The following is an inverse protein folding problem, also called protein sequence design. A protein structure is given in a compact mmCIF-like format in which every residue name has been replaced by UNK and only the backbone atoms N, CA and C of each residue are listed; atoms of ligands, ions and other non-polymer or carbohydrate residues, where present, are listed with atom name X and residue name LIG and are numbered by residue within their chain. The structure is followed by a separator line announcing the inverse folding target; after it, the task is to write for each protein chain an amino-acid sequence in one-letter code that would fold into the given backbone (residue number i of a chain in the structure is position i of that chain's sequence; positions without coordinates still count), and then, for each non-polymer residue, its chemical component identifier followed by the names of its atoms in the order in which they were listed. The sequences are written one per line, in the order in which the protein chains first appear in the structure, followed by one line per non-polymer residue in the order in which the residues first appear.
data_IF_750166108660
#
_entry.id   IF_750166108660
#
_cell.length_a   1.000
_cell.length_b   1.000
_cell.length_c   1.000
_cell.angle_alpha   90.00
_cell.angle_beta   90.00
_cell.angle_gamma   90.00
#
_symmetry.space_group_name_H-M   'P 1'
#
loop_
_entity.id
_entity.type
_entity.pdbx_description
1 polymer ?
#
# COMPACT_ATOMS: atom_id res chain seq x y z
N UNK A 1 -6.64 -55.63 -20.97
CA UNK A 1 -7.59 -54.75 -21.23
C UNK A 1 -7.69 -53.51 -20.29
N UNK A 2 -7.67 -53.58 -18.80
CA UNK A 2 -7.68 -51.96 -18.02
C UNK A 2 -6.61 -51.23 -17.93
N UNK A 3 -5.32 -52.27 -18.10
CA UNK A 3 -3.99 -51.21 -18.77
C UNK A 3 -3.91 -50.63 -19.80
N UNK A 4 -4.77 -50.83 -20.43
CA UNK A 4 -4.69 -50.14 -21.96
C UNK A 4 -5.49 -49.00 -22.05
N UNK A 5 -7.00 -48.96 -21.04
CA UNK A 5 -7.81 -48.13 -21.24
C UNK A 5 -7.03 -46.72 -19.84
N UNK A 6 -6.34 -47.16 -18.86
CA UNK A 6 -5.83 -45.99 -18.00
C UNK A 6 -4.61 -45.45 -18.87
N UNK A 7 -3.86 -45.88 -19.58
CA UNK A 7 -2.76 -45.54 -20.72
C UNK A 7 -3.53 -44.33 -21.36
N UNK A 8 -4.50 -44.85 -22.13
CA UNK A 8 -5.34 -43.74 -23.11
C UNK A 8 -6.19 -42.65 -22.19
N UNK A 9 -6.76 -42.37 -20.65
CA UNK A 9 -6.73 -41.48 -19.93
C UNK A 9 -5.75 -41.08 -19.85
N UNK A 10 -4.14 -41.37 -19.16
CA UNK A 10 -3.53 -40.55 -18.90
C UNK A 10 -3.07 -39.71 -20.14
N UNK A 11 -2.71 -40.21 -21.52
CA UNK A 11 -2.65 -39.74 -22.96
C UNK A 11 -3.33 -38.08 -22.98
N UNK A 12 -4.71 -38.77 -22.65
CA UNK A 12 -5.78 -37.16 -22.66
C UNK A 12 -5.15 -35.99 -20.89
N UNK A 13 -5.50 -36.50 -20.20
CA UNK A 13 -5.38 -35.91 -18.92
C UNK A 13 -3.90 -36.74 -17.71
N UNK A 14 -2.75 -36.41 -18.21
CA UNK A 14 -1.47 -37.19 -17.29
C UNK A 14 -1.45 -36.92 -15.80
N UNK A 15 -2.78 -35.40 -15.16
CA UNK A 15 -2.59 -35.47 -13.99
C UNK A 15 -4.34 -36.13 -13.54
N UNK A 16 -4.42 -36.93 -13.87
CA UNK A 16 -6.03 -37.89 -13.68
C UNK A 16 -5.17 -38.87 -12.33
N UNK A 17 -5.54 -38.55 -11.48
CA UNK A 17 -5.35 -38.97 -9.85
C UNK A 17 -6.05 -40.31 -10.06
N UNK A 18 -7.45 -40.31 -10.14
CA UNK A 18 -7.88 -41.96 -10.34
C UNK A 18 -7.49 -42.79 -11.59
N UNK A 19 -6.71 -41.96 -12.55
CA UNK A 19 -6.26 -43.05 -13.59
C UNK A 19 -4.94 -43.76 -13.57
N UNK A 20 -4.10 -42.46 -12.70
CA UNK A 20 -2.92 -42.87 -12.29
C UNK A 20 -2.79 -43.66 -10.83
N UNK A 21 -3.49 -44.03 -10.12
CA UNK A 21 -4.18 -45.35 -8.85
C UNK A 21 -4.77 -46.19 -9.12
N UNK A 22 -5.32 -46.20 -10.54
CA UNK A 22 -5.69 -47.43 -11.24
C UNK A 22 -4.53 -48.29 -11.72
N UNK A 23 -3.78 -47.75 -12.51
CA UNK A 23 -2.46 -48.00 -13.39
C UNK A 23 -2.04 -48.82 -12.31
N UNK A 24 -1.01 -47.85 -11.53
CA UNK A 24 -0.45 -48.41 -10.13
C UNK A 24 -0.89 -50.02 -9.73
N UNK A 25 -2.30 -49.47 -9.35
CA UNK A 25 -2.86 -51.03 -8.87
C UNK A 25 -2.80 -52.27 -9.70
N UNK A 26 -2.95 -52.12 -11.09
CA UNK A 26 -2.88 -53.10 -12.30
C UNK A 26 -1.34 -53.60 -12.22
N UNK A 27 -0.42 -52.27 -12.68
CA UNK A 27 0.84 -52.94 -12.04
C UNK A 27 1.64 -53.47 -11.21
N UNK A 28 1.24 -53.15 -10.08
CA UNK A 28 1.69 -54.34 -9.06
C UNK A 28 1.16 -55.56 -9.05
N UNK A 29 -0.25 -56.09 -9.41
CA UNK A 29 -0.49 -57.29 -10.13
C UNK A 29 0.05 -57.96 -10.97
N UNK A 30 0.85 -56.95 -11.67
CA UNK A 30 1.74 -57.37 -13.28
C UNK A 30 3.58 -57.64 -12.37
N UNK A 31 3.76 -57.25 -11.18
CA UNK A 31 4.63 -57.54 -10.67
C UNK A 31 5.51 -56.22 -11.19
N UNK A 32 5.34 -55.74 -11.95
CA UNK A 32 5.87 -54.70 -12.51
C UNK A 32 6.25 -53.22 -11.18
N UNK A 33 6.91 -53.89 -10.38
CA UNK A 33 7.15 -52.54 -8.77
C UNK A 33 7.52 -51.11 -9.18
N UNK A 34 8.52 -51.11 -9.94
CA UNK A 34 8.91 -49.43 -10.44
C UNK A 34 8.38 -48.73 -11.02
N UNK A 35 7.27 -49.27 -12.24
CA UNK A 35 6.53 -48.11 -12.64
C UNK A 35 5.27 -48.18 -11.65
N UNK A 36 4.56 -48.88 -10.53
CA UNK A 36 4.04 -48.97 -9.99
C UNK A 36 4.18 -47.97 -8.88
N UNK A 37 5.54 -47.90 -8.24
CA UNK A 37 6.45 -46.82 -7.55
C UNK A 37 5.77 -45.10 -7.40
N UNK A 38 6.51 -45.47 -9.35
CA UNK A 38 6.38 -43.80 -10.10
C UNK A 38 4.70 -43.13 -9.82
N UNK A 39 3.89 -44.10 -10.43
CA UNK A 39 2.23 -43.90 -10.52
C UNK A 39 2.35 -43.53 -8.56
N UNK A 40 2.33 -44.31 -7.97
CA UNK A 40 2.37 -43.63 -6.54
C UNK A 40 2.84 -42.61 -5.77
N UNK A 41 4.02 -42.15 -6.38
CA UNK A 41 4.77 -40.74 -6.56
C UNK A 41 4.34 -39.63 -6.60
N UNK A 42 3.65 -39.77 -8.81
CA UNK A 42 3.02 -39.11 -8.84
C UNK A 42 1.56 -37.95 -8.28
N UNK A 43 1.01 -39.24 -7.65
CA UNK A 43 0.04 -39.32 -7.07
C UNK A 43 0.03 -38.06 -5.69
N UNK A 44 0.77 -38.62 -5.20
CA UNK A 44 1.23 -38.11 -3.94
C UNK A 44 1.49 -36.59 -4.24
N UNK A 45 2.61 -36.41 -5.16
CA UNK A 45 2.64 -35.05 -5.25
C UNK A 45 1.17 -34.13 -5.79
N UNK A 46 0.82 -34.73 -6.64
CA UNK A 46 -0.36 -33.91 -7.39
C UNK A 46 -1.82 -34.03 -6.12
N UNK A 47 -1.85 -34.76 -5.31
CA UNK A 47 -2.38 -34.63 -4.41
C UNK A 47 -1.70 -33.29 -3.39
N UNK A 48 -0.47 -33.23 -2.90
CA UNK A 48 0.15 -32.38 -2.22
C UNK A 48 0.05 -30.82 -2.84
N UNK A 49 0.28 -30.40 -4.37
CA UNK A 49 0.11 -29.60 -4.94
C UNK A 49 -1.34 -29.39 -5.10
N UNK A 50 -2.51 -30.19 -5.50
CA UNK A 50 -3.93 -29.67 -5.02
C UNK A 50 -4.34 -28.76 -3.58
N UNK A 51 -3.60 -29.40 -2.93
CA UNK A 51 -3.87 -28.92 -1.38
C UNK A 51 -2.93 -27.87 -1.27
N UNK A 52 -1.52 -27.64 -1.66
CA UNK A 52 -1.09 -26.43 -1.80
C UNK A 52 -2.14 -25.39 -2.67
N UNK A 53 -2.54 -25.47 -3.71
CA UNK A 53 -3.46 -24.79 -4.23
C UNK A 53 -4.54 -24.37 -3.47
N UNK A 54 -5.16 -25.18 -3.00
CA UNK A 54 -6.48 -25.13 -1.83
C UNK A 54 -6.13 -23.84 -1.23
N UNK A 55 -5.18 -24.37 -0.41
CA UNK A 55 -4.48 -23.49 0.65
C UNK A 55 -4.21 -22.40 0.22
N UNK A 56 -3.50 -21.75 -0.69
CA UNK A 56 -3.61 -20.58 -1.66
C UNK A 56 -4.43 -19.58 -1.44
N UNK A 57 -5.37 -20.49 -2.99
CA UNK A 57 -6.93 -20.01 -2.77
C UNK A 57 -7.67 -19.32 -1.76
N UNK A 58 -7.62 -20.43 -0.79
CA UNK A 58 -8.50 -19.56 0.80
C UNK A 58 -7.54 -18.56 1.05
N UNK A 59 -6.32 -18.69 1.65
CA UNK A 59 -5.93 -17.36 1.61
C UNK A 59 -5.97 -16.42 1.00
N UNK A 60 -6.35 -16.12 -0.52
CA UNK A 60 -6.62 -14.99 -1.34
C UNK A 60 -7.93 -14.95 -0.97
N UNK A 61 -8.68 -15.54 -0.60
CA UNK A 61 -10.63 -15.37 -0.34
C UNK A 61 -10.67 -15.04 0.86
N UNK A 62 -9.61 -14.71 1.82
CA UNK A 62 -10.09 -14.40 3.18
C UNK A 62 -9.24 -12.90 3.41
N UNK A 63 -8.27 -12.68 2.21
CA UNK A 63 -7.46 -11.51 2.03
C UNK A 63 -8.28 -10.64 1.76
N UNK A 64 -9.14 -11.10 0.56
CA UNK A 64 -10.04 -10.05 -0.51
C UNK A 64 -11.33 -9.88 0.69
N UNK A 65 -11.91 -10.97 1.52
CA UNK A 65 -12.55 -10.51 2.15
C UNK A 65 -12.09 -9.19 3.20
N UNK A 66 -11.11 -9.34 4.12
CA UNK A 66 -10.43 -8.59 4.67
C UNK A 66 -10.24 -7.02 4.29
N UNK A 67 -9.84 -7.04 2.74
CA UNK A 67 -9.70 -5.70 2.08
C UNK A 67 -11.29 -5.25 1.63
N UNK A 68 -12.37 -5.92 1.55
CA UNK A 68 -13.43 -5.69 1.59
C UNK A 68 -14.58 -5.01 2.67
N UNK A 69 -14.12 -5.44 4.05
CA UNK A 69 -14.31 -5.14 5.14
C UNK A 69 -13.87 -3.87 5.40
N UNK A 70 -12.48 -3.68 4.84
CA UNK A 70 -12.05 -2.55 4.75
C UNK A 70 -12.39 -0.93 4.14
N UNK A 71 -12.55 -1.64 2.99
CA UNK A 71 -13.42 -0.33 2.66
C UNK A 71 -14.29 -0.09 2.66
N UNK A 72 -15.81 -1.04 3.54
CA UNK A 72 -16.91 -0.36 4.04
C UNK A 72 -16.53 0.48 5.06
N UNK A 73 -16.06 -0.37 6.05
CA UNK A 73 -15.16 0.50 7.20
C UNK A 73 -14.57 2.09 6.73
N UNK A 74 -14.09 2.00 5.91
CA UNK A 74 -14.17 3.71 5.56
C UNK A 74 -14.93 4.38 4.88
N UNK A 75 -16.19 3.94 4.57
CA UNK A 75 -17.09 4.69 3.65
C UNK A 75 -18.06 4.72 5.31
N UNK A 76 -17.92 3.79 5.76
CA UNK A 76 -19.03 4.25 6.94
C UNK A 76 -18.31 5.55 7.44
N UNK A 77 -16.85 5.61 7.75
CA UNK A 77 -16.09 6.71 8.44
C UNK A 77 -16.24 7.83 7.39
N UNK A 78 -16.57 7.65 6.15
CA UNK A 78 -16.54 8.68 5.64
C UNK A 78 -18.17 9.27 6.00
N UNK A 79 -19.33 8.81 5.57
CA UNK A 79 -20.62 9.20 6.50
C UNK A 79 -20.89 9.70 7.78
N UNK A 80 -20.30 9.05 8.48
CA UNK A 80 -19.86 10.07 9.98
C UNK A 80 -18.82 10.95 9.86
N UNK A 81 -18.21 11.78 8.95
CA UNK A 81 -17.23 12.40 9.04
C UNK A 81 -18.09 13.37 8.18
N UNK A 82 -18.81 13.49 7.02
CA UNK A 82 -20.18 13.89 6.66
C UNK A 82 -20.95 14.43 7.21
N UNK A 83 -21.32 13.92 8.52
CA UNK A 83 -22.25 13.98 9.30
C UNK A 83 -21.82 15.05 10.63
N UNK A 84 -20.50 15.64 10.56
CA UNK A 84 -19.62 15.88 11.68
C UNK A 84 -19.50 14.80 12.93
N UNK A 85 -19.88 13.92 12.70
CA UNK A 85 -19.87 12.81 13.89
C UNK A 85 -18.22 12.29 14.46
N UNK A 86 -17.37 13.31 14.57
CA UNK A 86 -15.65 12.85 14.35
C UNK A 86 -15.32 11.85 15.11
N UNK A 87 -16.01 11.69 15.90
CA UNK A 87 -15.37 10.58 17.15
C UNK A 87 -15.78 8.89 16.45
N UNK A 88 -16.70 9.42 15.64
CA UNK A 88 -17.49 8.03 15.02
C UNK A 88 -16.88 7.40 13.94
N UNK A 89 -16.33 8.88 12.77
CA UNK A 89 -15.11 8.33 12.11
C UNK A 89 -14.30 7.97 12.47
N UNK A 90 -13.51 8.95 13.15
CA UNK A 90 -12.20 7.99 13.54
C UNK A 90 -12.08 6.62 13.84
N UNK A 91 -13.08 5.87 14.49
CA UNK A 91 -13.57 4.48 14.86
C UNK A 91 -13.49 3.82 13.51
N UNK A 92 -14.08 4.43 12.63
CA UNK A 92 -14.49 3.59 11.93
C UNK A 92 -13.27 3.93 10.61
N UNK A 93 -12.40 4.71 10.52
CA UNK A 93 -11.36 4.42 9.89
C UNK A 93 -10.51 3.74 10.29
N UNK A 94 -10.22 3.68 11.70
CA UNK A 94 -9.28 2.78 12.64
C UNK A 94 -9.48 1.29 11.99
N UNK A 95 -11.12 1.14 12.25
CA UNK A 95 -11.44 -0.35 11.78
C UNK A 95 -10.90 -0.36 9.91
N UNK A 96 -11.36 0.29 9.18
CA UNK A 96 -10.73 0.31 8.05
C UNK A 96 -8.95 -0.07 7.74
N UNK A 97 -8.03 0.42 8.32
CA UNK A 97 -6.59 0.46 8.85
C UNK A 97 -6.52 -0.84 9.24
N UNK A 98 -7.29 -1.39 10.67
CA UNK A 98 -7.26 -3.01 10.87
C UNK A 98 -7.03 -3.51 10.21
N UNK A 99 -8.18 -3.52 9.53
CA UNK A 99 -8.94 -5.08 8.28
C UNK A 99 -7.97 -4.89 7.34
N UNK A 100 -7.46 -3.89 6.88
CA UNK A 100 -5.87 -4.08 6.07
C UNK A 100 -6.17 -4.04 4.58
N UNK A 101 -5.27 -3.49 3.69
CA UNK A 101 -5.04 -3.96 2.13
C UNK A 101 -4.65 -4.55 1.99
N UNK A 102 -3.49 -5.03 1.08
CA UNK A 102 -2.36 -5.53 0.29
C UNK A 102 -2.53 -4.03 -1.03
N UNK A 103 -3.49 -3.55 -0.82
CA UNK A 103 -3.29 -2.09 -1.85
C UNK A 103 -2.46 -1.14 -1.14
N UNK A 104 -1.62 -0.53 -1.69
CA UNK A 104 -1.01 0.34 -1.22
C UNK A 104 -1.49 1.41 -1.11
N UNK A 105 -2.13 2.25 -2.20
CA UNK A 105 -3.38 3.10 -2.37
C UNK A 105 -4.25 3.14 -1.56
N UNK A 106 -5.19 1.79 -1.24
CA UNK A 106 -6.06 1.81 -0.21
C UNK A 106 -5.50 2.12 1.48
N UNK A 107 -4.47 1.28 1.80
CA UNK A 107 -3.93 1.63 2.58
C UNK A 107 -3.49 3.49 2.98
N UNK A 108 -2.79 4.13 2.29
CA UNK A 108 -2.50 5.42 1.99
C UNK A 108 -4.18 5.92 2.18
N UNK A 109 -5.13 5.88 1.23
CA UNK A 109 -6.50 6.60 1.37
C UNK A 109 -6.77 6.35 2.89
N UNK A 110 -6.78 5.19 3.73
CA UNK A 110 -7.58 4.62 4.70
C UNK A 110 -6.95 5.82 6.15
N UNK A 111 -5.93 6.24 5.90
CA UNK A 111 -4.55 7.41 7.07
C UNK A 111 -4.80 8.64 6.30
N UNK A 112 -5.10 9.08 4.89
CA UNK A 112 -6.07 10.43 4.81
C UNK A 112 -6.84 10.67 5.19
N UNK A 113 -7.44 9.86 5.08
CA UNK A 113 -9.32 10.08 5.83
C UNK A 113 -9.41 10.38 7.51
N UNK A 114 -8.60 9.55 8.02
CA UNK A 114 -8.67 9.57 9.61
C UNK A 114 -7.49 11.12 9.74
N UNK A 115 -6.51 11.61 8.58
CA UNK A 115 -6.01 12.78 8.84
C UNK A 115 -6.56 13.69 8.60
N UNK A 116 -7.66 13.75 7.69
CA UNK A 116 -8.56 14.45 7.79
C UNK A 116 -9.59 15.17 8.72
N UNK A 117 -9.98 13.78 9.42
CA UNK A 117 -10.70 13.63 11.29
C UNK A 117 -10.16 14.87 11.83
N UNK A 118 -8.35 14.17 11.94
CA UNK A 118 -7.94 15.35 13.00
C UNK A 118 -7.38 16.42 12.83
N UNK A 119 -7.59 16.77 12.04
CA UNK A 119 -7.17 18.50 11.06
C UNK A 119 -8.51 19.17 11.60
N UNK A 120 -9.31 18.14 11.15
CA UNK A 120 -10.91 19.34 12.05
C UNK A 120 -10.91 19.49 13.82
N UNK A 121 -10.46 18.32 14.29
CA UNK A 121 -10.37 18.37 15.53
C UNK A 121 -9.35 19.27 16.26
N UNK A 122 -8.29 19.67 14.98
CA UNK A 122 -7.23 20.14 15.58
C UNK A 122 -5.90 19.64 16.28
N UNK A 123 -6.25 18.27 15.96
CA UNK A 123 -5.09 17.29 16.54
C UNK A 123 -4.27 17.49 15.55
N UNK A 124 -3.27 18.00 15.77
CA UNK A 124 -2.12 18.65 14.83
C UNK A 124 -0.83 17.39 14.73
N UNK A 125 -0.78 16.42 16.65
CA UNK A 125 -0.10 15.09 16.41
C UNK A 125 -0.38 14.01 16.06
N UNK A 126 -1.62 13.45 16.16
CA UNK A 126 -2.47 12.56 15.17
C UNK A 126 -1.96 13.16 13.50
N UNK A 127 -2.82 14.09 13.27
CA UNK A 127 -2.75 14.40 12.01
C UNK A 127 -1.15 14.15 11.44
N UNK A 128 -0.48 14.56 11.67
CA UNK A 128 1.00 14.37 10.86
C UNK A 128 1.67 13.07 11.13
N UNK A 129 0.76 11.97 11.73
CA UNK A 129 1.52 11.17 11.96
C UNK A 129 0.74 10.22 10.74
N UNK A 130 -0.45 10.47 10.84
CA UNK A 130 -1.19 10.06 9.87
C UNK A 130 -1.30 10.06 8.15
N UNK A 131 -0.64 11.46 8.16
CA UNK A 131 0.22 11.76 7.04
C UNK A 131 1.37 10.87 6.59
N UNK A 132 1.94 10.74 7.49
CA UNK A 132 3.29 10.14 7.36
C UNK A 132 3.14 8.72 7.37
N UNK A 133 2.41 8.09 7.89
CA UNK A 133 1.66 7.00 7.75
C UNK A 133 1.79 6.10 6.20
N UNK A 134 0.28 7.29 5.83
CA UNK A 134 -0.10 7.16 4.54
C UNK A 134 0.98 7.52 3.32
N UNK A 135 2.11 8.54 3.38
CA UNK A 135 2.80 8.16 2.47
C UNK A 135 3.88 7.23 2.58
N UNK A 136 4.26 6.29 3.82
CA UNK A 136 5.17 5.01 4.06
C UNK A 136 4.40 4.06 3.54
N UNK A 137 2.78 4.39 3.11
CA UNK A 137 1.85 2.95 2.68
C UNK A 137 2.55 3.31 0.49
N UNK A 138 2.13 5.02 0.43
CA UNK A 138 2.54 5.03 -0.88
C UNK A 138 2.46 6.42 -0.97
N UNK A 139 3.81 6.74 -1.46
CA UNK A 139 4.65 7.27 -1.88
C UNK A 139 4.31 8.42 -2.70
N UNK A 140 3.25 8.09 -3.76
CA UNK A 140 2.64 8.42 -5.08
C UNK A 140 1.20 9.54 -4.51
N UNK A 141 0.57 9.18 -3.57
CA UNK A 141 -0.45 9.31 -2.84
C UNK A 141 -0.36 11.25 -2.97
N UNK A 142 -0.97 11.95 -3.82
CA UNK A 142 -1.11 13.29 -3.95
C UNK A 142 -1.43 14.68 -2.68
N UNK A 143 -2.44 13.40 -2.44
CA UNK A 143 -3.60 14.49 -1.41
C UNK A 143 -2.69 14.97 0.10
N UNK A 144 -2.05 13.96 0.40
CA UNK A 144 -1.35 13.42 1.98
C UNK A 144 -0.28 14.76 1.82
N UNK A 145 0.53 14.87 0.66
CA UNK A 145 1.57 16.19 0.31
C UNK A 145 0.89 17.66 0.90
N UNK A 146 -0.20 17.71 0.05
CA UNK A 146 -1.27 19.09 0.14
C UNK A 146 -1.18 19.37 1.28
N UNK A 147 -1.81 18.24 2.37
CA UNK A 147 -2.48 18.38 3.64
C UNK A 147 -1.18 18.48 5.08
N UNK A 148 -0.23 17.53 4.27
CA UNK A 148 1.28 17.51 5.05
C UNK A 148 1.90 19.39 5.01
N UNK A 149 2.03 19.75 4.18
CA UNK A 149 2.90 20.91 3.73
C UNK A 149 1.79 21.78 4.24
N UNK A 150 0.83 21.92 4.52
CA UNK A 150 -0.40 23.38 4.64
C UNK A 150 -0.09 23.14 6.61
N UNK A 151 -0.22 21.70 6.71
CA UNK A 151 0.09 21.28 8.44
C UNK A 151 1.73 21.58 8.99
N UNK A 152 2.56 21.43 7.76
CA UNK A 152 4.47 22.00 8.14
C UNK A 152 4.45 23.83 8.22
N UNK A 153 3.80 24.26 7.16
CA UNK A 153 3.43 26.01 7.19
C UNK A 153 2.72 26.29 8.63
N UNK A 154 1.69 25.71 8.71
CA UNK A 154 1.40 26.28 9.99
C UNK A 154 2.30 26.06 10.78
N UNK A 155 3.09 24.94 11.21
CA UNK A 155 3.88 24.62 12.59
C UNK A 155 5.13 25.01 12.35
N UNK A 156 4.92 26.15 11.27
CA UNK A 156 6.74 27.11 11.14
C UNK A 156 7.72 26.34 10.49
N UNK A 157 7.46 24.98 10.09
CA UNK A 157 8.46 24.11 9.33
C UNK A 157 8.52 23.94 7.82
N UNK A 158 8.78 25.41 7.57
CA UNK A 158 8.57 25.95 6.30
C UNK A 158 9.36 24.95 5.43
N UNK A 159 10.88 24.30 5.53
CA UNK A 159 11.63 23.70 5.05
C UNK A 159 11.18 22.66 4.29
N UNK A 160 10.40 21.92 5.05
CA UNK A 160 9.87 20.72 4.72
C UNK A 160 8.30 20.87 4.42
N UNK A 161 7.49 21.65 4.68
CA UNK A 161 6.71 22.13 3.73
C UNK A 161 6.89 22.33 2.14
N UNK A 162 8.14 23.46 1.77
CA UNK A 162 8.55 23.24 1.02
C UNK A 162 8.79 22.06 0.25
N UNK A 163 9.71 21.29 0.57
CA UNK A 163 9.63 19.58 0.16
C UNK A 163 8.77 19.07 -0.24
N UNK A 164 7.28 19.23 0.21
CA UNK A 164 6.05 18.52 0.49
C UNK A 164 5.61 19.50 -0.96
N UNK A 165 5.71 20.71 -1.39
CA UNK A 165 5.33 21.40 -2.22
C UNK A 165 6.07 21.07 -3.58
N UNK A 166 6.89 20.81 -3.12
CA UNK A 166 7.83 20.78 -4.39
C UNK A 166 7.60 19.10 -5.18
N UNK A 167 7.72 18.30 -4.09
CA UNK A 167 7.21 16.43 -4.45
C UNK A 167 5.69 16.37 -5.06
N UNK A 168 4.92 17.27 -4.63
CA UNK A 168 3.37 17.69 -5.23
C UNK A 168 3.25 18.07 -6.84
N UNK A 169 4.03 19.11 -7.11
CA UNK A 169 4.68 19.39 -8.17
C UNK A 169 4.92 18.50 -9.26
N UNK A 170 5.77 17.69 -8.75
CA UNK A 170 6.56 16.60 -9.55
C UNK A 170 5.26 15.49 -9.95
N UNK A 171 4.61 15.45 -8.75
CA UNK A 171 3.78 14.22 -8.71
C UNK A 171 2.55 14.50 -9.90
N UNK A 172 2.34 15.87 -10.07
CA UNK A 172 1.28 16.37 -10.67
C UNK A 172 1.84 16.50 -12.29
N UNK A 173 3.33 16.54 -12.24
CA UNK A 173 3.92 17.18 -13.86
C UNK A 173 4.01 18.18 -14.07
N UNK A 174 3.69 19.22 -12.70
CA UNK A 174 3.44 20.55 -13.14
C UNK A 174 2.13 21.17 -13.97
N UNK A 175 1.36 20.19 -13.77
CA UNK A 175 0.23 20.69 -14.48
C UNK A 175 -0.98 21.40 -13.75
N UNK A 176 -0.71 21.47 -12.67
CA UNK A 176 -1.70 22.26 -11.55
C UNK A 176 -1.00 23.58 -11.30
N UNK A 177 -1.58 24.35 -11.95
CA UNK A 177 -1.00 25.77 -11.72
C UNK A 177 -1.72 26.39 -10.17
N UNK A 178 -2.12 25.34 -9.41
CA UNK A 178 -2.06 25.98 -8.09
C UNK A 178 -1.40 25.65 -6.78
N UNK A 179 -1.07 24.78 -7.40
CA UNK A 179 0.46 23.89 -6.65
C UNK A 179 1.43 24.45 -7.28
N UNK A 180 1.66 24.96 -8.66
CA UNK A 180 2.98 25.59 -8.91
C UNK A 180 2.89 26.85 -7.77
N UNK A 181 1.92 27.90 -8.01
CA UNK A 181 1.45 29.15 -7.66
C UNK A 181 1.55 29.25 -5.76
N UNK A 182 1.44 28.34 -5.49
CA UNK A 182 1.56 28.05 -4.02
C UNK A 182 2.90 27.34 -3.42
N UNK A 183 3.55 27.01 -3.97
CA UNK A 183 4.68 26.60 -4.16
C UNK A 183 5.76 27.96 -4.48
N UNK A 184 5.86 28.50 -5.26
CA UNK A 184 6.54 29.56 -5.65
C UNK A 184 6.16 30.55 -4.41
N UNK A 185 4.77 31.01 -3.86
CA UNK A 185 4.48 31.52 -2.96
C UNK A 185 5.65 31.41 -1.89
N UNK A 186 5.49 30.05 -1.28
CA UNK A 186 6.11 29.39 -0.06
C UNK A 186 7.51 29.83 -0.17
N UNK A 187 8.18 29.38 -0.75
CA UNK A 187 9.78 29.77 -0.89
C UNK A 187 9.91 31.17 -1.04
N UNK A 188 9.30 32.41 -1.83
CA UNK A 188 9.79 33.57 -1.80
C UNK A 188 9.25 33.81 -0.31
N UNK A 189 8.35 33.82 0.42
CA UNK A 189 7.95 33.78 1.48
C UNK A 189 8.93 34.14 2.48
N UNK A 190 9.30 32.48 2.70
CA UNK A 190 10.56 31.90 3.34
C UNK A 190 11.89 32.68 2.79
N UNK A 191 12.24 32.92 1.74
CA UNK A 191 13.18 33.68 1.17
C UNK A 191 13.47 35.39 2.04
N UNK A 192 12.30 35.88 1.99
CA UNK A 192 12.33 37.30 2.21
C UNK A 192 11.77 37.31 3.61
N UNK A 193 11.66 35.97 4.64
CA UNK A 193 11.91 36.39 5.70
C UNK A 193 12.99 36.12 6.24
N UNK A 194 14.33 35.38 5.37
CA UNK A 194 15.34 34.90 5.81
C UNK A 194 16.81 36.02 4.84
N UNK A 195 16.16 36.86 4.25
CA UNK A 195 16.91 38.07 3.69
C UNK A 195 17.66 38.66 4.67
N UNK A 196 17.38 39.20 6.02
CA UNK A 196 18.08 39.82 6.68
C UNK A 196 19.27 38.71 7.08
N UNK A 197 19.04 37.61 7.40
CA UNK A 197 20.01 36.74 7.55
C UNK A 197 20.66 36.63 6.94
N UNK A 198 20.78 36.01 5.31
CA UNK A 198 21.67 36.55 4.38
C UNK A 198 22.36 37.70 4.11
N UNK A 199 21.98 39.02 4.33
CA UNK A 199 22.24 39.89 4.28
C UNK A 199 23.50 40.65 5.77
N UNK A 200 23.32 39.68 6.83
CA UNK A 200 24.26 39.94 7.73
C UNK A 200 25.26 38.78 7.62
N UNK A 201 25.07 37.76 6.90
CA UNK A 201 26.36 36.54 6.53
C UNK A 201 27.32 37.65 5.35
N UNK A 202 26.78 37.97 4.78
CA UNK A 202 27.92 39.32 4.07
C UNK A 202 28.10 40.13 4.24
N UNK A 203 27.96 40.76 5.36
CA UNK A 203 28.05 42.34 6.05
C UNK A 203 29.70 41.33 7.18
N UNK A 204 29.23 40.43 7.56
CA UNK A 204 30.39 40.11 8.66
C UNK A 204 31.48 39.30 8.07
N UNK A 205 31.58 39.08 6.80
CA UNK A 205 32.63 38.33 5.77
C UNK A 205 33.55 39.34 5.35
N UNK A 206 32.82 40.59 4.65
CA UNK A 206 33.28 41.97 4.20
C UNK A 206 34.18 42.66 5.15
N UNK A 207 33.96 42.77 6.46
CA UNK A 207 34.76 43.40 7.39
C UNK A 207 36.17 42.62 7.82
N UNK A 208 36.04 41.33 7.09
CA UNK A 208 37.49 40.88 7.43
C UNK A 208 38.05 40.56 6.37
N UNK A 209 38.19 41.21 5.13
CA UNK A 209 38.79 41.25 4.14
C UNK A 209 39.65 42.56 3.88
N UNK A 210 38.63 43.78 4.62
CA UNK A 210 39.18 44.92 4.06
C UNK A 210 40.62 45.28 5.67
N UNK A 211 40.84 44.16 5.82
CA UNK A 211 41.97 44.73 7.24
C UNK A 211 43.50 43.86 6.48
N UNK A 212 43.72 43.54 5.27
CA UNK A 212 44.77 42.80 4.48
C UNK A 212 45.21 44.32 3.39
#
# INVERSE_FOLDING_TARGET
MLSHYCNAGLCLKPDCIEALKLRANALCKKGCNKAALNDKNMVNNLERISKDVAKKKQKKEKFQESSDKALLANDDGKRFFDLSHYAMAIDYYTKAINYGSNDYYLCAMFYDNRAAVYEKLNDLTNFHKDCNAALNCDKTYVNVYRRRARLLWKLGEREKAIKDHIALCVLEEYKDKDSIDTMERAIVETCSKHADEFSVKYCSTFHRISSF
#
